data_IF_537202681332
#
_entry.id   IF_537202681332
#
_cell.length_a   1.000
_cell.length_b   1.000
_cell.length_c   1.000
_cell.angle_alpha   90.00
_cell.angle_beta   90.00
_cell.angle_gamma   90.00
#
_symmetry.space_group_name_H-M   'P 1'
#
loop_
_entity.id
_entity.type
_entity.pdbx_description
1 polymer ?
#
# COMPACT_ATOMS: atom_id res chain seq x y z
N UNK A 1 -23.20 19.83 2.07
CA UNK A 1 -22.67 19.50 0.74
C UNK A 1 -24.33 19.37 0.01
N UNK A 2 -23.40 20.02 -1.22
CA UNK A 2 -25.04 20.18 -2.48
C UNK A 2 -25.45 18.50 -2.88
N UNK A 3 -26.41 18.17 -2.88
CA UNK A 3 -26.83 16.79 -3.93
C UNK A 3 -26.76 16.60 -4.85
N UNK A 4 -27.01 17.80 -5.55
CA UNK A 4 -27.79 17.86 -7.04
C UNK A 4 -26.42 17.47 -8.09
N UNK A 5 -25.42 18.53 -7.61
CA UNK A 5 -23.63 18.43 -7.82
C UNK A 5 -23.21 17.57 -7.38
N UNK A 6 -23.28 16.64 -6.40
CA UNK A 6 -22.70 15.38 -6.24
C UNK A 6 -23.27 14.02 -6.96
N UNK A 7 -24.72 14.20 -7.46
CA UNK A 7 -25.51 13.52 -8.36
C UNK A 7 -24.83 13.71 -9.63
N UNK A 8 -24.95 14.92 -10.00
CA UNK A 8 -24.87 15.22 -11.62
C UNK A 8 -22.86 14.59 -11.61
N UNK A 9 -21.80 14.78 -10.78
CA UNK A 9 -20.91 13.85 -10.57
C UNK A 9 -20.69 12.66 -10.87
N UNK A 10 -21.71 12.13 -10.16
CA UNK A 10 -21.81 10.20 -9.99
C UNK A 10 -22.36 10.17 -11.44
N UNK A 11 -23.07 10.77 -12.08
CA UNK A 11 -23.75 10.43 -13.54
C UNK A 11 -22.74 10.30 -14.81
N UNK A 12 -21.59 11.54 -15.14
CA UNK A 12 -20.81 11.82 -15.27
C UNK A 12 -19.69 10.39 -15.04
N UNK A 13 -19.19 10.02 -14.13
CA UNK A 13 -18.05 9.06 -14.18
C UNK A 13 -18.71 7.69 -13.92
N UNK A 14 -20.28 7.32 -13.62
CA UNK A 14 -20.54 6.15 -14.02
C UNK A 14 -20.43 5.41 -15.40
N UNK A 15 -20.19 4.30 -15.87
CA UNK A 15 -20.86 3.60 -16.98
C UNK A 15 -21.67 3.56 -17.22
N UNK A 16 -21.80 3.82 -19.18
CA UNK A 16 -23.26 3.18 -19.34
C UNK A 16 -23.57 2.10 -20.27
N UNK A 17 -22.36 1.26 -20.22
CA UNK A 17 -22.06 0.11 -20.40
C UNK A 17 -21.91 -1.20 -19.62
N UNK A 18 -22.52 -1.59 -18.08
CA UNK A 18 -22.87 -2.48 -17.60
C UNK A 18 -22.51 -3.64 -18.00
N UNK A 19 -21.33 -4.51 -17.77
CA UNK A 19 -21.08 -6.24 -18.05
C UNK A 19 -22.01 -6.96 -16.59
N UNK A 20 -22.77 -7.63 -16.85
CA UNK A 20 -23.51 -8.36 -16.12
C UNK A 20 -23.04 -9.39 -15.67
N UNK A 21 -21.73 -10.10 -16.76
CA UNK A 21 -20.25 -10.60 -15.25
C UNK A 21 -19.99 -9.99 -13.99
N UNK A 22 -19.61 -9.01 -14.34
CA UNK A 22 -19.13 -7.90 -13.41
C UNK A 22 -20.31 -7.87 -12.09
N UNK A 23 -21.00 -7.40 -12.67
CA UNK A 23 -22.25 -7.35 -11.51
C UNK A 23 -22.86 -8.54 -10.98
N UNK A 24 -22.42 -9.51 -11.65
CA UNK A 24 -22.54 -11.17 -11.09
C UNK A 24 -21.78 -11.56 -10.23
N UNK A 25 -20.17 -11.08 -10.50
CA UNK A 25 -19.32 -10.89 -9.51
C UNK A 25 -19.59 -10.47 -8.31
N UNK A 26 -19.73 -9.27 -8.62
CA UNK A 26 -20.31 -8.16 -7.27
C UNK A 26 -21.15 -9.02 -6.51
N UNK A 27 -22.25 -9.46 -7.05
CA UNK A 27 -23.65 -10.19 -6.14
C UNK A 27 -22.61 -11.44 -5.07
N UNK A 28 -22.55 -12.17 -6.08
CA UNK A 28 -21.60 -13.21 -5.15
C UNK A 28 -20.76 -12.76 -4.60
N UNK A 29 -19.53 -11.97 -4.83
CA UNK A 29 -18.88 -11.77 -2.89
C UNK A 29 -19.55 -11.06 -2.42
N UNK A 30 -20.29 -10.14 -2.55
CA UNK A 30 -21.31 -9.75 -1.28
C UNK A 30 -21.77 -11.03 -0.70
N UNK A 31 -22.61 -11.45 -1.62
CA UNK A 31 -23.29 -12.89 -0.53
C UNK A 31 -22.31 -13.84 -0.07
N UNK A 32 -21.27 -14.30 -0.91
CA UNK A 32 -20.22 -14.59 0.11
C UNK A 32 -19.69 -14.26 1.45
N UNK A 33 -19.27 -12.58 1.69
CA UNK A 33 -19.19 -12.11 2.79
C UNK A 33 -20.31 -11.74 3.80
N UNK A 34 -21.41 -11.91 2.88
CA UNK A 34 -23.12 -12.49 3.99
C UNK A 34 -22.97 -13.10 4.82
N UNK A 35 -22.35 -14.34 4.09
CA UNK A 35 -22.89 -15.71 4.82
C UNK A 35 -21.52 -16.42 5.71
N UNK A 36 -20.18 -15.55 5.12
CA UNK A 36 -18.93 -16.01 5.91
C UNK A 36 -17.61 -15.52 5.86
N UNK A 37 -18.22 -14.14 5.91
CA UNK A 37 -17.43 -12.97 5.78
C UNK A 37 -16.80 -13.15 7.39
N UNK A 38 -17.64 -12.61 8.23
CA UNK A 38 -17.03 -13.17 9.81
C UNK A 38 -16.07 -14.14 10.19
N UNK A 39 -16.12 -15.31 9.28
CA UNK A 39 -15.24 -16.56 9.53
C UNK A 39 -13.87 -16.08 8.73
N UNK A 40 -14.37 -16.02 7.75
CA UNK A 40 -13.36 -15.80 6.83
C UNK A 40 -12.00 -14.65 6.92
N UNK A 41 -12.60 -13.00 7.20
CA UNK A 41 -11.57 -12.41 8.03
C UNK A 41 -11.29 -12.75 9.34
N UNK A 42 -11.68 -13.31 10.06
CA UNK A 42 -11.08 -13.79 11.76
C UNK A 42 -9.90 -14.69 10.87
N UNK A 43 -10.01 -15.41 10.31
CA UNK A 43 -8.84 -16.53 9.83
C UNK A 43 -7.69 -15.43 8.88
N UNK A 44 -8.21 -14.21 8.03
CA UNK A 44 -7.44 -14.03 7.64
C UNK A 44 -6.60 -13.19 8.02
N UNK A 45 -7.28 -12.47 9.39
CA UNK A 45 -6.52 -11.92 10.51
C UNK A 45 -5.57 -12.61 11.74
N UNK A 46 -5.90 -13.76 11.48
CA UNK A 46 -4.96 -14.62 12.17
C UNK A 46 -3.87 -14.99 11.51
N UNK A 47 -3.81 -15.49 9.97
CA UNK A 47 -2.70 -15.41 9.22
C UNK A 47 -1.61 -14.39 8.90
N UNK A 48 -2.47 -12.88 8.80
CA UNK A 48 -1.87 -12.19 9.08
C UNK A 48 -1.31 -11.57 9.99
N UNK A 49 -1.24 -11.85 11.31
CA UNK A 49 -1.05 -11.88 12.61
C UNK A 49 0.49 -12.60 12.64
N UNK A 50 0.32 -14.03 11.96
CA UNK A 50 1.24 -15.14 12.09
C UNK A 50 2.59 -14.46 11.51
N UNK A 51 1.87 -14.08 9.90
CA UNK A 51 3.23 -13.28 9.30
C UNK A 51 4.25 -12.31 9.72
N UNK A 52 3.09 -11.14 10.42
CA UNK A 52 3.95 -10.17 10.97
C UNK A 52 5.38 -11.10 12.03
N UNK A 53 4.50 -11.86 12.95
CA UNK A 53 5.25 -12.42 14.06
C UNK A 53 6.43 -13.04 13.32
N UNK A 54 6.19 -13.96 12.41
CA UNK A 54 7.76 -14.58 11.86
C UNK A 54 8.48 -13.62 11.33
N UNK A 55 7.62 -12.69 10.54
CA UNK A 55 8.54 -11.79 9.91
C UNK A 55 9.73 -11.00 10.98
N UNK A 56 9.15 -10.49 12.29
CA UNK A 56 9.74 -9.92 13.10
C UNK A 56 11.01 -10.96 13.91
N UNK A 57 10.65 -12.33 13.96
CA UNK A 57 11.59 -12.95 14.27
C UNK A 57 12.73 -13.48 12.91
N UNK A 58 12.83 -13.01 11.86
CA UNK A 58 13.81 -13.40 10.91
C UNK A 58 14.78 -12.47 11.18
N UNK A 59 14.34 -11.69 11.81
CA UNK A 59 15.27 -10.18 12.03
C UNK A 59 15.73 -9.73 10.80
N UNK A 60 15.98 -8.24 11.01
CA UNK A 60 16.60 -7.42 9.97
C UNK A 60 15.41 -6.68 9.17
N UNK A 61 13.81 -7.09 9.77
CA UNK A 61 12.88 -6.52 8.89
C UNK A 61 11.93 -6.07 10.23
N UNK A 62 11.41 -5.15 10.08
CA UNK A 62 10.02 -4.70 11.31
C UNK A 62 8.79 -4.96 10.31
N UNK A 63 7.94 -5.92 10.67
CA UNK A 63 6.36 -5.57 10.17
C UNK A 63 5.42 -5.19 11.09
N UNK A 64 5.19 -3.75 10.65
CA UNK A 64 4.11 -2.68 11.41
C UNK A 64 2.66 -3.76 11.97
N UNK A 65 2.53 -2.97 13.04
CA UNK A 65 1.06 -3.85 14.11
C UNK A 65 0.38 -2.82 14.62
N UNK A 66 -0.41 -3.44 15.56
CA UNK A 66 -1.16 -2.82 16.63
C UNK A 66 -0.79 -1.90 17.45
N UNK A 67 1.04 -1.86 17.48
CA UNK A 67 1.65 -0.67 18.19
C UNK A 67 1.89 0.56 17.69
N UNK A 68 1.32 0.68 16.07
CA UNK A 68 1.14 2.14 15.66
C UNK A 68 -0.08 2.79 15.90
N UNK A 69 -1.22 2.17 16.90
CA UNK A 69 -1.89 2.94 17.44
C UNK A 69 -2.20 3.91 18.77
N UNK A 70 -2.15 4.98 18.69
CA UNK A 70 -1.68 6.02 19.65
C UNK A 70 -2.69 6.88 19.98
N UNK A 71 -3.96 6.69 19.60
CA UNK A 71 -5.07 7.40 19.49
C UNK A 71 -5.15 8.91 19.47
N UNK A 72 -4.24 9.41 18.66
CA UNK A 72 -3.67 10.66 18.52
C UNK A 72 -3.95 11.22 16.74
N UNK A 73 -2.69 10.30 16.21
CA UNK A 73 -2.11 10.61 14.55
C UNK A 73 -2.80 8.90 14.24
N UNK A 74 -2.72 8.03 14.61
CA UNK A 74 -3.19 6.49 14.21
C UNK A 74 -3.85 5.95 14.98
N UNK A 75 -5.36 6.30 14.08
CA UNK A 75 -6.57 5.44 15.20
C UNK A 75 -6.74 4.36 15.45
N UNK A 76 -6.77 3.43 14.03
CA UNK A 76 -6.84 2.42 13.68
C UNK A 76 -5.77 1.47 12.24
N UNK A 77 -5.41 0.50 11.82
CA UNK A 77 -5.28 0.05 10.91
C UNK A 77 -5.46 -1.14 10.06
N UNK A 78 -5.52 -1.42 9.38
CA UNK A 78 -6.24 -2.77 8.55
C UNK A 78 -5.06 -3.49 8.93
N UNK A 79 -5.69 -4.82 9.19
CA UNK A 79 -4.55 -5.83 9.91
C UNK A 79 -4.14 -6.75 8.38
N UNK A 80 -4.88 -6.63 7.76
CA UNK A 80 -4.87 -7.61 5.95
C UNK A 80 -3.73 -6.65 5.48
N UNK A 81 -3.13 -5.45 5.28
CA UNK A 81 -2.03 -4.97 4.93
C UNK A 81 -0.99 -4.96 5.76
N UNK A 82 -0.34 -6.18 5.25
CA UNK A 82 1.57 -6.30 5.42
C UNK A 82 2.33 -5.12 5.27
N UNK A 83 2.22 -4.35 5.98
CA UNK A 83 4.07 -3.48 5.46
C UNK A 83 4.75 -3.85 6.08
N UNK A 84 5.89 -3.71 6.17
CA UNK A 84 7.40 -4.46 6.68
C UNK A 84 8.38 -3.28 6.32
N UNK A 85 9.13 -2.69 7.22
CA UNK A 85 10.12 -2.33 6.81
C UNK A 85 11.70 -2.89 6.21
N UNK A 86 12.21 -2.64 5.33
CA UNK A 86 13.14 -3.42 4.98
C UNK A 86 14.56 -2.72 5.32
N UNK A 87 15.18 -1.63 5.50
CA UNK A 87 16.35 -0.91 5.42
C UNK A 87 17.17 -1.55 6.66
N UNK A 88 17.09 -2.49 7.05
CA UNK A 88 18.10 -2.64 8.29
C UNK A 88 18.61 -4.06 7.85
N UNK A 89 17.99 -4.95 6.76
CA UNK A 89 18.78 -5.74 6.03
C UNK A 89 19.84 -4.92 5.14
N UNK A 90 19.58 -3.76 5.24
CA UNK A 90 20.36 -3.02 3.99
C UNK A 90 19.98 -2.55 2.67
N UNK A 91 18.86 -3.27 2.43
CA UNK A 91 17.79 -2.55 1.09
C UNK A 91 16.66 -2.26 1.13
N UNK A 92 16.39 -1.57 0.03
CA UNK A 92 15.14 -0.97 -0.03
C UNK A 92 14.37 -1.70 -0.32
N UNK A 93 12.42 -1.15 -0.37
CA UNK A 93 11.40 -1.89 -0.39
C UNK A 93 11.32 -2.20 -1.75
N UNK A 94 11.84 -1.01 -3.20
CA UNK A 94 11.87 -1.81 -3.90
C UNK A 94 12.60 -2.84 -4.55
N UNK A 95 14.12 -2.89 -4.17
CA UNK A 95 14.87 -4.02 -4.29
C UNK A 95 14.40 -5.61 -3.81
N UNK A 96 14.03 -4.89 -2.52
CA UNK A 96 13.36 -6.27 -2.36
C UNK A 96 11.36 -7.06 -3.00
N UNK A 97 11.16 -5.75 -3.58
CA UNK A 97 9.94 -6.23 -4.14
C UNK A 97 10.54 -7.02 -5.43
N UNK A 98 11.38 -6.33 -6.53
CA UNK A 98 12.00 -7.11 -7.55
C UNK A 98 12.78 -8.20 -7.41
N UNK A 99 13.35 -8.86 -6.06
CA UNK A 99 13.73 -9.83 -5.70
C UNK A 99 12.58 -10.77 -5.44
N UNK A 100 11.46 -10.58 -4.93
CA UNK A 100 10.29 -10.93 -4.18
C UNK A 100 9.62 -11.91 -5.86
N UNK A 101 9.69 -10.86 -6.56
CA UNK A 101 9.05 -10.74 -7.95
C UNK A 101 9.74 -12.01 -9.12
N UNK A 102 11.39 -11.67 -8.99
CA UNK A 102 11.85 -12.23 -10.18
C UNK A 102 12.91 -13.52 -9.87
N UNK A 103 12.79 -13.78 -8.70
CA UNK A 103 13.66 -15.00 -8.00
C UNK A 103 12.81 -15.68 -7.20
N UNK A 104 11.38 -15.53 -6.66
CA UNK A 104 10.88 -16.44 -5.69
C UNK A 104 9.23 -16.27 -6.08
N UNK A 105 9.18 -15.57 -7.43
CA UNK A 105 7.93 -15.87 -8.05
C UNK A 105 6.87 -15.27 -7.26
N UNK A 106 6.94 -14.28 -6.13
CA UNK A 106 5.73 -13.68 -5.53
C UNK A 106 5.76 -12.37 -5.29
N UNK A 107 4.69 -11.76 -5.98
CA UNK A 107 3.77 -10.70 -6.35
C UNK A 107 3.22 -10.04 -5.11
N UNK A 108 3.82 -8.90 -4.54
CA UNK A 108 3.13 -8.85 -3.50
C UNK A 108 2.63 -7.31 -4.30
N UNK A 109 2.24 -6.19 -3.05
CA UNK A 109 1.34 -4.66 -3.93
C UNK A 109 2.24 -3.36 -4.76
N UNK A 110 3.31 -3.45 -3.58
CA UNK A 110 4.46 -2.47 -3.84
C UNK A 110 5.51 -2.67 -3.34
N UNK A 111 6.77 -1.73 -3.62
CA UNK A 111 7.86 -1.50 -3.00
C UNK A 111 7.87 -0.05 -2.81
N UNK A 112 8.66 0.87 -1.34
CA UNK A 112 9.01 2.15 -1.86
C UNK A 112 10.36 2.08 -1.23
N UNK A 113 10.86 3.13 -0.81
CA UNK A 113 12.34 3.69 -0.47
C UNK A 113 12.76 2.68 0.95
N UNK A 114 12.09 2.58 1.76
CA UNK A 114 12.11 1.26 3.10
C UNK A 114 11.58 0.63 3.51
N UNK A 115 9.67 0.11 2.58
CA UNK A 115 9.23 -0.46 2.94
C UNK A 115 8.63 -1.14 1.64
N UNK A 116 8.46 -2.55 2.03
CA UNK A 116 7.34 -3.32 1.21
C UNK A 116 5.90 -3.71 1.69
N UNK A 117 4.99 -3.94 0.48
CA UNK A 117 3.62 -4.39 1.14
C UNK A 117 2.90 -4.52 0.21
N UNK A 118 2.57 -6.14 1.31
CA UNK A 118 1.48 -7.07 0.62
C UNK A 118 0.49 -7.42 1.62
N UNK A 119 -0.71 -7.63 0.39
CA UNK A 119 -2.52 -7.38 1.15
C UNK A 119 -2.28 -9.05 1.27
N UNK A 120 -2.75 -9.63 2.34
CA UNK A 120 -3.39 -11.08 2.84
C UNK A 120 -5.17 -11.24 2.99
N UNK A 121 -5.34 -11.21 1.97
CA UNK A 121 -6.66 -12.11 1.50
C UNK A 121 -7.49 -13.38 1.32
N UNK A 122 -8.86 -13.36 1.65
CA UNK A 122 -9.59 -14.74 1.35
C UNK A 122 -9.41 -15.61 0.68
N UNK A 123 -8.22 -15.42 -0.38
CA UNK A 123 -8.23 -16.02 -1.64
C UNK A 123 -6.63 -16.77 -0.99
N UNK A 124 -5.91 -16.14 -0.60
CA UNK A 124 -5.08 -16.26 -0.26
C UNK A 124 -4.87 -18.14 1.09
N UNK A 125 -4.11 -18.69 0.88
CA UNK A 125 -3.28 -19.82 1.69
C UNK A 125 -2.25 -19.76 2.60
N UNK A 126 -2.38 -20.54 3.49
CA UNK A 126 -1.14 -20.10 4.35
C UNK A 126 -0.15 -20.55 4.04
N UNK A 127 -0.50 -21.69 2.83
CA UNK A 127 1.56 -22.23 2.54
C UNK A 127 1.85 -20.80 1.43
N UNK A 128 1.12 -19.83 1.10
CA UNK A 128 1.56 -18.74 0.10
C UNK A 128 2.08 -17.88 1.38
N UNK A 129 1.24 -17.43 2.18
CA UNK A 129 1.71 -16.60 3.52
C UNK A 129 3.50 -17.03 3.87
N UNK A 130 3.61 -18.47 4.25
CA UNK A 130 5.03 -19.54 4.58
C UNK A 130 5.40 -19.28 3.46
N UNK A 131 5.53 -19.01 2.29
CA UNK A 131 6.36 -18.65 0.70
C UNK A 131 7.07 -17.46 1.35
N UNK A 132 6.28 -16.38 1.42
CA UNK A 132 6.53 -14.96 1.68
C UNK A 132 7.97 -15.02 2.90
N UNK A 133 7.22 -15.29 3.99
CA UNK A 133 8.07 -15.47 4.91
C UNK A 133 8.88 -16.22 5.02
N UNK A 134 9.51 -17.09 4.21
CA UNK A 134 10.51 -18.02 4.21
C UNK A 134 11.21 -17.18 2.73
N UNK A 135 11.10 -16.95 1.79
CA UNK A 135 11.70 -15.61 1.01
C UNK A 135 12.07 -14.60 1.52
N UNK A 136 11.27 -13.64 2.29
CA UNK A 136 12.14 -12.83 2.72
C UNK A 136 13.28 -13.46 4.18
N UNK A 137 13.03 -14.62 4.91
CA UNK A 137 13.86 -14.96 5.58
C UNK A 137 15.22 -15.30 4.65
N UNK A 138 15.19 -16.21 2.84
CA UNK A 138 16.24 -16.58 2.53
C UNK A 138 17.18 -14.82 1.59
N UNK A 139 16.42 -13.83 1.72
CA UNK A 139 16.59 -12.26 1.02
C UNK A 139 17.70 -12.08 2.36
N UNK A 140 16.98 -11.89 3.19
CA UNK A 140 17.88 -11.28 4.61
C UNK A 140 19.17 -12.16 4.11
N UNK A 141 19.35 -13.44 4.35
CA UNK A 141 20.55 -14.04 4.39
C UNK A 141 21.55 -13.74 3.58
N UNK A 142 21.06 -13.76 2.08
CA UNK A 142 21.70 -13.71 0.91
C UNK A 142 22.23 -12.27 0.13
N UNK A 143 21.26 -11.53 0.45
CA UNK A 143 21.23 -10.05 0.19
C UNK A 143 21.63 -8.94 1.16
N UNK A 144 21.82 -9.46 2.37
CA UNK A 144 21.88 -8.09 3.40
C UNK A 144 23.62 -7.37 3.01
N UNK A 145 23.44 -6.08 3.01
CA UNK A 145 24.13 -5.39 2.96
C UNK A 145 24.29 -4.30 4.04
N UNK A 146 26.25 -3.99 4.50
CA UNK A 146 26.00 -2.62 5.47
C UNK A 146 24.95 -2.02 4.99
N UNK A 147 23.92 -1.29 6.34
CA UNK A 147 23.21 -0.85 6.22
C UNK A 147 23.97 1.16 5.91
N UNK A 148 23.16 1.61 4.75
CA UNK A 148 22.96 2.90 4.08
C UNK A 148 22.34 4.04 4.45
N UNK A 149 22.64 4.17 5.65
CA UNK A 149 22.09 5.26 5.79
C UNK A 149 21.47 6.33 5.08
N UNK A 150 20.40 6.27 4.84
CA UNK A 150 19.65 7.15 3.79
C UNK A 150 19.52 8.15 4.29
N UNK A 151 19.77 9.47 4.81
CA UNK A 151 18.91 10.56 5.45
C UNK A 151 18.06 11.60 4.67
N UNK A 152 17.10 11.20 5.27
CA UNK A 152 16.10 11.90 4.44
C UNK A 152 15.78 12.90 4.96
N UNK A 153 15.81 14.43 4.27
CA UNK A 153 15.91 15.47 4.85
C UNK A 153 14.32 15.51 4.85
N UNK A 154 13.87 15.80 6.03
CA UNK A 154 12.42 15.83 6.47
C UNK A 154 12.01 17.38 6.08
N UNK A 155 12.53 18.11 5.81
CA UNK A 155 12.57 19.44 5.59
C UNK A 155 11.97 19.41 4.25
N UNK A 156 12.63 18.87 3.17
CA UNK A 156 12.51 18.22 1.51
C UNK A 156 10.93 17.94 1.39
N UNK A 157 11.04 16.56 2.68
CA UNK A 157 9.34 16.26 2.30
C UNK A 157 8.57 17.02 2.79
N UNK A 158 8.19 18.21 3.52
CA UNK A 158 7.08 18.63 4.02
C UNK A 158 7.00 19.80 3.34
N UNK A 159 6.25 19.84 1.86
CA UNK A 159 6.08 20.58 1.12
C UNK A 159 4.87 21.86 1.47
N UNK A 160 5.33 22.77 1.67
CA UNK A 160 4.30 23.77 1.92
C UNK A 160 2.96 24.20 0.95
N UNK A 161 2.33 23.90 1.63
CA UNK A 161 0.37 23.49 0.78
C UNK A 161 0.37 25.15 0.42
N UNK A 162 0.12 25.51 -0.97
CA UNK A 162 -0.73 26.64 -0.75
C UNK A 162 -1.89 26.76 -1.36
N UNK A 163 -2.55 26.08 -1.68
CA UNK A 163 -3.94 25.80 -2.44
C UNK A 163 -4.81 24.40 -2.26
N UNK A 164 -5.77 24.33 -1.55
CA UNK A 164 -6.62 23.58 -1.96
C UNK A 164 -6.40 22.46 -3.10
N UNK A 165 -6.89 21.19 -3.05
CA UNK A 165 -7.08 20.35 -4.06
C UNK A 165 -7.86 21.04 -5.22
N UNK A 166 -9.28 21.74 -4.64
CA UNK A 166 -10.33 22.38 -5.56
C UNK A 166 -9.85 23.05 -6.06
N UNK A 167 -8.91 23.91 -5.36
CA UNK A 167 -8.66 25.48 -5.91
C UNK A 167 -8.05 25.25 -7.09
N UNK A 168 -6.14 24.46 -6.71
CA UNK A 168 -5.30 23.79 -7.73
C UNK A 168 -6.41 23.11 -8.90
N UNK A 169 -7.47 22.23 -8.72
CA UNK A 169 -7.90 21.77 -10.06
C UNK A 169 -8.68 22.62 -11.04
N UNK A 170 -8.94 23.71 -10.64
CA UNK A 170 -10.03 24.78 -11.34
C UNK A 170 -9.25 25.80 -11.77
N UNK A 171 -8.02 26.36 -11.01
CA UNK A 171 -6.91 27.21 -11.55
C UNK A 171 -5.85 27.06 -12.91
N UNK A 172 -5.77 27.77 -13.71
CA UNK A 172 -5.44 27.70 -14.87
C UNK A 172 -3.33 27.27 -14.83
N UNK A 173 -3.69 26.35 -15.67
CA UNK A 173 -2.60 25.57 -15.45
C UNK A 173 -1.63 25.74 -17.05
N UNK A 174 -0.11 25.36 -16.56
CA UNK A 174 0.99 25.14 -17.61
C UNK A 174 2.18 24.55 -17.62
N UNK A 175 2.17 23.66 -18.62
CA UNK A 175 3.19 22.82 -18.65
C UNK A 175 4.50 23.42 -18.19
N UNK A 176 5.70 23.25 -17.67
CA UNK A 176 7.09 23.78 -17.60
C UNK A 176 7.87 22.80 -17.34
N UNK A 177 9.23 22.89 -18.28
CA UNK A 177 10.26 21.99 -18.28
C UNK A 177 10.92 21.83 -17.07
N UNK A 178 11.12 20.75 -16.62
CA UNK A 178 11.32 20.00 -15.29
C UNK A 178 12.42 21.06 -14.82
N UNK A 179 13.52 21.48 -14.91
CA UNK A 179 14.49 22.44 -15.40
C UNK A 179 14.05 23.99 -14.91
N UNK A 180 13.03 24.36 -15.12
CA UNK A 180 12.42 25.67 -15.03
C UNK A 180 11.27 25.77 -14.08
N UNK A 181 10.74 24.58 -13.53
CA UNK A 181 9.76 24.55 -12.35
C UNK A 181 9.91 24.89 -11.22
N UNK A 182 11.28 25.57 -10.75
CA UNK A 182 11.51 26.00 -9.46
C UNK A 182 11.10 27.30 -9.10
N UNK A 183 10.16 27.77 -8.25
CA UNK A 183 9.31 28.45 -7.82
C UNK A 183 7.86 28.69 -8.35
N UNK A 184 7.82 27.36 -8.94
CA UNK A 184 6.46 27.40 -9.45
C UNK A 184 5.33 26.68 -8.32
N UNK A 185 4.23 26.76 -8.49
CA UNK A 185 3.45 25.34 -7.60
C UNK A 185 3.12 24.72 -8.66
N UNK A 186 3.24 23.19 -7.75
CA UNK A 186 3.27 21.77 -8.72
C UNK A 186 1.68 21.27 -7.72
N UNK A 187 1.11 20.78 -9.46
CA UNK A 187 -0.33 19.93 -9.01
C UNK A 187 0.31 18.74 -9.53
N UNK A 188 0.53 17.98 -8.01
CA UNK A 188 0.11 16.34 -8.60
C UNK A 188 -0.64 15.46 -9.48
N UNK A 189 -1.68 16.08 -9.03
CA UNK A 189 -2.84 15.67 -9.82
C UNK A 189 -2.55 15.60 -11.41
N UNK A 190 -1.43 16.15 -12.13
CA UNK A 190 -1.31 16.77 -13.22
C UNK A 190 -0.37 16.39 -13.94
N UNK A 191 0.77 15.29 -13.08
CA UNK A 191 1.39 15.17 -13.44
C UNK A 191 1.54 13.89 -14.70
#
# INVERSE_FOLDING_TARGET
>A
MNADYVQTIINITQTTSASYLLMTSLDISRRNLALRGRQSFAKVSEWAQYARDEINMVGGYYAYGKELINGGTVYDYDVTKLCVYTRDIGLDGIEVYDILRDEYDIQIEFGDIGNIMAYISIGDRIQDIERLVGALAEISRLYSKEEKRFEVDRQMLLPRVLASPQEAFYADKIKVPIREAAGHILSLIHI
#
